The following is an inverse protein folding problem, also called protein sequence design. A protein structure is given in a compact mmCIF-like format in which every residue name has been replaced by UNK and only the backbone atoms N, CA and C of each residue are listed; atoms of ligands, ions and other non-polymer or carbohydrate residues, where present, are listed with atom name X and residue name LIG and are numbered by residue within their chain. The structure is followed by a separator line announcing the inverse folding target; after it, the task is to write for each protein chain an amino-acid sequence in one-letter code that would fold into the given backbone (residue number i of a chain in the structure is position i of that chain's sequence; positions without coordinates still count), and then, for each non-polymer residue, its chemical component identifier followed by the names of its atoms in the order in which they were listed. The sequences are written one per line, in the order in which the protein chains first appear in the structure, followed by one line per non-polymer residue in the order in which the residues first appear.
data_IF_879630635460
#
_entry.id   IF_879630635460
#
_cell.length_a   1.000
_cell.length_b   1.000
_cell.length_c   1.000
_cell.angle_alpha   90.00
_cell.angle_beta   90.00
_cell.angle_gamma   90.00
#
_symmetry.space_group_name_H-M   'P 1'
#
loop_
_entity.id
_entity.type
_entity.pdbx_description
1 polymer ?
#
# COMPACT_ATOMS: atom_id res chain seq x y z
N UNK A 1 5.91 -43.96 -14.87
CA UNK A 1 6.39 -42.53 -15.51
C UNK A 1 5.58 -41.96 -15.35
N UNK A 2 5.79 -40.14 -14.94
CA UNK A 2 5.00 -39.25 -14.13
C UNK A 2 4.94 -38.82 -15.49
N UNK A 3 3.65 -38.53 -15.53
CA UNK A 3 3.08 -37.51 -16.45
C UNK A 3 4.05 -36.24 -16.63
N UNK A 4 4.69 -35.38 -17.83
CA UNK A 4 4.86 -34.29 -17.71
C UNK A 4 3.96 -33.14 -18.13
N UNK A 5 2.79 -33.21 -17.12
CA UNK A 5 1.85 -32.25 -17.45
C UNK A 5 2.35 -30.78 -17.46
N UNK A 6 1.84 -29.99 -18.29
CA UNK A 6 2.20 -29.13 -18.92
C UNK A 6 2.00 -27.89 -17.39
N UNK A 7 3.14 -27.35 -17.22
CA UNK A 7 3.22 -27.27 -15.56
C UNK A 7 2.95 -25.65 -16.49
N UNK A 8 2.31 -24.77 -15.69
CA UNK A 8 1.75 -23.14 -16.07
C UNK A 8 3.62 -22.11 -15.70
N UNK A 9 4.49 -22.24 -16.24
CA UNK A 9 5.63 -21.07 -16.03
C UNK A 9 5.43 -20.49 -14.73
N UNK A 10 4.34 -19.95 -14.51
CA UNK A 10 3.92 -19.02 -13.62
C UNK A 10 4.05 -19.76 -12.12
N UNK A 11 3.24 -21.23 -12.03
CA UNK A 11 2.95 -21.96 -10.81
C UNK A 11 4.32 -22.56 -10.73
N UNK A 12 5.45 -23.37 -11.26
CA UNK A 12 6.39 -23.81 -11.01
C UNK A 12 7.39 -22.33 -10.61
N UNK A 13 7.53 -20.53 -11.05
CA UNK A 13 8.11 -20.16 -10.35
C UNK A 13 7.52 -19.58 -9.07
N UNK A 14 6.27 -19.79 -8.81
CA UNK A 14 6.01 -19.72 -7.52
C UNK A 14 5.96 -20.26 -6.61
N UNK A 15 6.26 -21.79 -6.88
CA UNK A 15 6.68 -22.83 -6.45
C UNK A 15 8.04 -22.68 -5.80
N UNK A 16 8.75 -22.00 -6.96
CA UNK A 16 10.45 -21.90 -6.53
C UNK A 16 10.62 -21.26 -5.50
N UNK A 17 10.12 -19.69 -6.01
CA UNK A 17 9.77 -18.64 -4.83
C UNK A 17 9.93 -19.49 -3.24
N UNK A 18 8.69 -20.11 -3.15
CA UNK A 18 8.30 -20.47 -1.89
C UNK A 18 9.12 -21.63 -1.34
N UNK A 19 9.91 -22.29 -2.17
CA UNK A 19 11.29 -22.80 -1.66
C UNK A 19 12.13 -22.28 -1.37
N UNK A 20 12.53 -21.05 -2.00
CA UNK A 20 13.71 -20.35 -1.72
C UNK A 20 13.65 -19.70 -0.07
N UNK A 21 12.37 -18.87 0.55
CA UNK A 21 11.69 -18.69 1.71
C UNK A 21 11.62 -19.36 2.70
N UNK A 22 11.44 -20.78 2.15
CA UNK A 22 11.19 -21.42 3.40
C UNK A 22 12.77 -21.70 4.04
N UNK A 23 12.42 -21.78 5.67
CA UNK A 23 13.39 -21.93 6.73
C UNK A 23 13.88 -23.59 6.68
N UNK A 24 13.11 -24.44 6.22
CA UNK A 24 13.12 -26.16 6.52
C UNK A 24 13.89 -26.50 4.37
N UNK A 25 14.21 -25.87 3.86
CA UNK A 25 14.53 -26.07 3.01
C UNK A 25 16.09 -25.93 3.04
N UNK A 26 17.74 -26.63 2.21
CA UNK A 26 18.92 -26.75 2.67
C UNK A 26 19.24 -25.18 1.72
N UNK A 27 20.37 -24.51 1.68
CA UNK A 27 20.64 -23.47 1.43
C UNK A 27 21.26 -23.84 -0.70
N UNK A 28 22.09 -25.29 -0.49
CA UNK A 28 21.85 -25.89 -1.92
C UNK A 28 20.46 -26.16 -2.29
N UNK A 29 19.52 -26.02 -1.95
CA UNK A 29 18.07 -26.54 -3.06
C UNK A 29 17.74 -24.77 -2.98
N UNK A 30 18.11 -23.92 -2.24
CA UNK A 30 17.40 -22.74 -2.32
C UNK A 30 18.14 -22.45 -4.04
N UNK A 31 19.99 -22.31 -3.43
CA UNK A 31 20.68 -22.10 -4.77
C UNK A 31 19.83 -22.18 -5.94
N UNK A 32 19.64 -23.61 -6.07
CA UNK A 32 19.35 -24.09 -7.45
C UNK A 32 17.92 -23.60 -7.62
N UNK A 33 17.26 -23.31 -6.59
CA UNK A 33 15.46 -22.53 -6.61
C UNK A 33 15.93 -21.24 -7.65
N UNK A 34 16.77 -20.73 -7.23
CA UNK A 34 17.66 -19.26 -7.29
C UNK A 34 17.71 -19.34 -9.31
N UNK A 35 18.42 -20.29 -9.47
CA UNK A 35 19.17 -20.45 -10.79
C UNK A 35 18.07 -20.85 -11.91
N UNK A 36 17.16 -21.81 -11.31
CA UNK A 36 16.09 -22.54 -12.37
C UNK A 36 14.74 -20.80 -12.64
N UNK A 37 14.63 -20.11 -11.28
CA UNK A 37 13.81 -18.74 -11.56
C UNK A 37 14.81 -17.92 -12.60
N UNK A 38 16.09 -17.23 -12.60
CA UNK A 38 16.64 -16.94 -13.24
C UNK A 38 16.89 -17.61 -14.89
N UNK A 39 16.42 -19.01 -15.07
CA UNK A 39 16.56 -19.59 -16.26
C UNK A 39 15.41 -18.77 -17.10
N UNK A 40 14.58 -19.46 -16.09
CA UNK A 40 13.20 -19.05 -16.54
C UNK A 40 12.52 -17.32 -16.94
N UNK A 41 13.66 -16.39 -16.52
CA UNK A 41 13.41 -15.08 -16.77
C UNK A 41 12.48 -14.56 -15.58
N UNK A 42 12.14 -15.30 -14.43
CA UNK A 42 11.55 -14.81 -13.28
C UNK A 42 11.98 -14.40 -12.00
N UNK A 43 13.53 -14.69 -12.31
CA UNK A 43 14.10 -14.08 -10.97
C UNK A 43 14.21 -12.19 -10.83
N UNK A 44 13.87 -11.40 -11.97
CA UNK A 44 13.31 -9.80 -11.06
C UNK A 44 12.36 -9.94 -10.73
N UNK A 45 11.58 -10.40 -10.90
CA UNK A 45 9.74 -10.63 -9.90
C UNK A 45 10.21 -10.93 -8.52
N UNK A 46 11.33 -11.36 -7.99
CA UNK A 46 11.78 -11.59 -6.68
C UNK A 46 11.95 -10.35 -5.60
N UNK A 47 12.79 -9.63 -6.53
CA UNK A 47 12.77 -8.26 -5.45
C UNK A 47 11.35 -7.40 -5.57
N UNK A 48 10.42 -7.50 -6.24
CA UNK A 48 9.25 -6.67 -6.13
C UNK A 48 8.86 -7.05 -5.00
N UNK A 49 8.55 -8.86 -4.89
CA UNK A 49 7.91 -9.52 -3.31
C UNK A 49 8.68 -9.46 -2.73
N UNK A 50 10.05 -9.12 -1.93
CA UNK A 50 10.22 -8.41 -0.98
C UNK A 50 9.65 -6.81 -0.44
N UNK A 51 9.61 -5.74 -1.62
CA UNK A 51 9.15 -4.67 -1.39
C UNK A 51 7.55 -4.47 -1.15
N UNK A 52 6.77 -5.72 -2.03
CA UNK A 52 5.00 -5.84 -1.65
C UNK A 52 4.87 -6.27 -0.51
N UNK A 53 5.94 -7.29 0.30
CA UNK A 53 5.89 -8.11 1.75
C UNK A 53 5.81 -6.79 2.73
N UNK A 54 6.77 -6.08 2.60
CA UNK A 54 7.28 -4.98 3.37
C UNK A 54 5.99 -3.26 3.48
N UNK A 55 5.87 -3.47 2.35
CA UNK A 55 4.40 -2.43 2.08
C UNK A 55 3.15 -2.75 2.43
N UNK A 56 3.19 -4.25 2.19
CA UNK A 56 2.20 -4.48 3.04
C UNK A 56 2.07 -4.68 4.37
N UNK A 57 3.21 -5.09 5.03
CA UNK A 57 3.36 -4.92 6.68
C UNK A 57 3.21 -3.84 6.88
N UNK A 58 3.75 -2.58 6.42
CA UNK A 58 3.61 -1.03 6.73
C UNK A 58 2.17 -0.54 6.40
N UNK A 59 1.32 -1.30 5.84
CA UNK A 59 0.17 -0.98 5.68
C UNK A 59 -0.56 -1.27 7.12
N UNK A 60 0.04 -2.46 7.20
CA UNK A 60 -0.99 -3.30 8.66
C UNK A 60 -0.76 -2.46 9.84
N UNK A 61 0.44 -2.00 9.72
CA UNK A 61 0.78 -0.75 10.78
C UNK A 61 -0.15 0.30 10.88
N UNK A 62 -0.59 0.50 9.91
CA UNK A 62 -0.79 1.92 9.65
C UNK A 62 -2.66 1.71 9.97
N UNK A 63 -2.86 0.42 9.48
CA UNK A 63 -4.32 -0.14 10.07
C UNK A 63 -4.72 -0.10 11.06
N UNK A 64 -3.41 -0.65 12.37
CA UNK A 64 -3.40 -1.25 13.71
C UNK A 64 -3.57 0.29 14.22
N UNK A 65 -2.90 1.42 14.19
CA UNK A 65 -3.15 3.21 14.23
C UNK A 65 -4.47 3.40 14.72
N UNK A 66 -5.32 2.59 13.30
CA UNK A 66 -6.63 3.82 13.58
C UNK A 66 -7.80 2.26 14.24
N UNK A 67 -7.34 1.39 14.58
CA UNK A 67 -8.28 0.30 15.31
C UNK A 67 -8.48 0.57 16.77
N UNK A 68 -9.79 0.74 17.50
CA UNK A 68 -9.99 0.82 18.23
C UNK A 68 -9.76 -0.17 19.11
N UNK A 69 -9.60 -1.46 18.48
CA UNK A 69 -9.26 -2.71 19.47
C UNK A 69 -7.97 -2.90 19.67
N UNK A 70 -7.23 -1.71 19.10
CA UNK A 70 -5.57 -2.56 19.44
C UNK A 70 -5.22 -1.36 20.77
N UNK A 71 -4.47 -2.31 21.56
CA UNK A 71 -3.61 -1.20 22.70
C UNK A 71 -2.86 -0.21 22.38
N UNK A 72 -2.85 0.54 23.28
CA UNK A 72 -2.01 1.68 23.52
C UNK A 72 -0.57 1.60 22.97
N UNK A 73 -0.01 0.57 23.39
CA UNK A 73 1.62 -0.24 23.20
C UNK A 73 1.59 -0.03 22.20
N UNK A 74 0.43 -1.70 21.77
CA UNK A 74 0.94 -1.62 19.87
C UNK A 74 0.77 -1.12 19.38
N UNK A 75 -0.13 0.50 19.46
CA UNK A 75 -0.28 1.40 18.53
C UNK A 75 0.80 2.52 18.90
N UNK A 76 1.49 2.42 19.73
CA UNK A 76 2.78 2.86 19.99
C UNK A 76 4.27 2.27 19.00
N UNK A 77 4.00 1.08 18.96
CA UNK A 77 5.04 0.28 18.25
C UNK A 77 4.69 0.23 16.79
N UNK A 78 3.53 0.23 16.49
CA UNK A 78 3.11 0.44 15.30
C UNK A 78 3.71 1.52 14.89
N UNK A 79 3.76 2.90 15.17
CA UNK A 79 3.92 3.81 15.45
C UNK A 79 5.65 4.10 15.11
N UNK A 80 6.42 3.09 15.89
CA UNK A 80 7.66 3.35 15.59
C UNK A 80 8.38 2.42 14.82
N UNK A 81 8.11 1.63 14.57
CA UNK A 81 7.82 0.95 12.71
C UNK A 81 7.89 1.78 11.72
N UNK A 82 6.79 2.49 11.90
CA UNK A 82 6.19 3.06 10.56
C UNK A 82 7.27 4.47 10.26
N UNK A 83 7.79 5.03 11.87
CA UNK A 83 8.78 6.08 11.72
C UNK A 83 10.00 5.55 10.80
N UNK A 84 10.72 4.13 11.72
CA UNK A 84 11.63 3.88 11.06
C UNK A 84 11.88 3.21 9.63
N UNK A 85 10.99 3.36 8.56
CA UNK A 85 10.40 2.90 7.56
C UNK A 85 10.39 4.23 6.92
N UNK A 86 10.49 5.40 7.22
CA UNK A 86 10.40 6.64 6.69
C UNK A 86 8.83 7.35 6.62
N UNK A 87 8.00 6.68 6.95
CA UNK A 87 6.60 6.98 6.81
C UNK A 87 6.50 7.68 8.47
N UNK A 88 6.63 9.10 7.82
CA UNK A 88 5.92 10.02 8.83
C UNK A 88 4.32 9.78 8.74
N UNK A 89 3.08 9.44 10.06
CA UNK A 89 2.14 9.58 9.71
C UNK A 89 1.64 10.40 10.89
N UNK A 90 2.68 11.41 11.19
CA UNK A 90 2.31 13.15 11.76
C UNK A 90 1.81 13.97 10.27
N UNK A 91 0.16 14.35 10.34
CA UNK A 91 0.27 15.32 9.50
C UNK A 91 1.29 16.35 9.81
N UNK A 92 2.03 16.32 8.61
CA UNK A 92 3.11 17.43 8.45
C UNK A 92 2.95 18.95 9.23
N UNK A 93 3.48 18.99 10.26
CA UNK A 93 2.79 20.76 10.81
C UNK A 93 3.24 21.58 10.05
N UNK A 94 3.99 21.66 8.35
CA UNK A 94 4.35 22.41 7.63
C UNK A 94 3.31 22.55 6.94
N UNK A 95 2.52 21.57 6.54
CA UNK A 95 0.92 21.40 6.00
C UNK A 95 0.11 22.49 7.02
N UNK A 96 0.32 24.00 7.16
CA UNK A 96 -0.81 25.02 7.41
C UNK A 96 -2.01 24.41 6.90
N UNK A 97 -2.73 24.53 8.26
CA UNK A 97 -4.65 24.88 8.18
C UNK A 97 -5.08 25.48 7.16
N UNK A 98 -4.25 26.38 6.56
CA UNK A 98 -4.39 27.14 5.06
C UNK A 98 -4.69 26.18 3.53
N UNK A 99 -3.13 25.36 3.70
CA UNK A 99 -3.16 24.13 2.60
C UNK A 99 -4.43 23.11 2.92
N UNK A 100 -4.66 22.80 3.46
CA UNK A 100 -6.19 21.76 4.17
C UNK A 100 -7.30 22.30 3.56
N UNK A 101 -7.23 23.96 3.94
CA UNK A 101 -8.66 24.92 3.31
C UNK A 101 -8.59 25.17 2.12
N UNK A 102 -7.19 25.53 1.69
CA UNK A 102 -7.07 25.60 0.10
C UNK A 102 -7.89 24.10 -0.84
N UNK A 103 -6.97 22.98 -0.45
CA UNK A 103 -7.62 21.69 -0.96
C UNK A 103 -8.93 21.22 -0.31
N UNK A 104 -9.87 21.40 0.39
CA UNK A 104 -10.53 21.27 0.34
C UNK A 104 -11.57 22.96 -0.16
N UNK A 105 -11.59 24.24 -0.92
CA UNK A 105 -12.22 25.15 -1.30
C UNK A 105 -11.94 24.37 -2.60
N UNK A 106 -11.17 24.07 -3.65
CA UNK A 106 -10.70 23.10 -4.92
C UNK A 106 -11.46 21.86 -4.82
N UNK A 107 -11.23 21.20 -4.14
CA UNK A 107 -12.60 20.02 -3.77
C UNK A 107 -13.96 20.40 -4.11
N UNK A 108 -14.67 21.58 -3.49
CA UNK A 108 -15.97 21.84 -3.69
C UNK A 108 -16.26 22.70 -5.00
N UNK A 109 -15.48 23.68 -5.02
CA UNK A 109 -15.31 24.09 -6.73
C UNK A 109 -15.43 23.01 -8.17
N UNK A 110 -14.45 21.90 -7.92
CA UNK A 110 -14.11 20.80 -8.27
C UNK A 110 -15.69 20.43 -8.81
N UNK A 111 -16.49 19.71 -7.76
CA UNK A 111 -17.44 19.23 -7.34
C UNK A 111 -19.02 20.11 -8.20
N UNK A 112 -18.83 21.44 -8.53
CA UNK A 112 -19.81 22.27 -9.08
C UNK A 112 -19.76 21.79 -10.76
N UNK A 113 -18.38 21.58 -10.65
CA UNK A 113 -18.08 21.40 -12.08
C UNK A 113 -18.40 19.55 -12.49
N UNK A 114 -18.86 19.23 -11.73
CA UNK A 114 -18.64 17.85 -11.87
C UNK A 114 -20.21 17.29 -12.34
N UNK A 115 -20.01 16.81 -14.01
CA UNK A 115 -21.55 16.09 -14.15
C UNK A 115 -22.38 15.05 -12.99
N UNK A 116 -21.63 14.32 -12.67
CA UNK A 116 -21.81 13.22 -11.56
C UNK A 116 -22.36 13.63 -10.62
N UNK A 117 -21.96 14.77 -9.93
CA UNK A 117 -22.31 15.16 -8.55
C UNK A 117 -24.17 15.78 -8.86
N UNK A 118 -24.57 15.26 -7.75
CA UNK A 118 -25.79 15.22 -7.86
C UNK A 118 -26.24 17.23 -7.53
N UNK A 119 -27.27 17.97 -7.86
CA UNK A 119 -27.56 18.87 -7.62
C UNK A 119 -27.83 19.76 -6.46
N UNK A 120 -28.20 18.92 -5.61
CA UNK A 120 -28.69 18.62 -3.98
C UNK A 120 -27.08 19.17 -3.24
N UNK A 121 -25.99 18.34 -3.69
CA UNK A 121 -24.87 18.28 -3.36
C UNK A 121 -23.90 19.93 -4.15
N UNK A 122 -24.10 19.59 -5.28
CA UNK A 122 -23.46 21.33 -5.55
C UNK A 122 -24.04 22.80 -5.21
N UNK A 123 -25.13 22.57 -5.02
CA UNK A 123 -26.09 23.55 -3.68
C UNK A 123 -25.67 23.70 -2.48
N UNK A 124 -24.59 22.62 -1.47
CA UNK A 124 -24.53 22.36 -0.58
C UNK A 124 -22.86 23.10 -1.09
N UNK A 125 -22.21 22.22 -2.09
CA UNK A 125 -20.84 22.62 -2.36
C UNK A 125 -20.70 24.78 -2.63
N UNK A 126 -22.14 25.27 -3.30
CA UNK A 126 -21.86 26.51 -3.41
C UNK A 126 -21.98 27.53 -2.23
N UNK A 127 -23.03 26.74 -1.21
CA UNK A 127 -23.02 27.53 -0.20
C UNK A 127 -21.81 27.35 1.03
N UNK A 128 -21.32 26.18 1.14
CA UNK A 128 -20.28 26.63 1.76
C UNK A 128 -18.88 27.10 1.20
N UNK A 129 -19.00 27.51 -0.14
CA UNK A 129 -18.22 28.01 -1.11
C UNK A 129 -18.44 29.94 -0.76
N UNK A 130 -19.43 30.00 -0.38
CA UNK A 130 -19.82 31.46 -0.23
C UNK A 130 -19.62 31.82 1.59
N UNK A 131 -19.78 30.61 2.51
CA UNK A 131 -19.45 31.08 3.79
C UNK A 131 -18.22 31.19 3.88
N UNK A 132 -17.22 30.25 3.16
CA UNK A 132 -16.03 30.94 3.24
C UNK A 132 -15.36 31.82 2.15
N UNK A 133 -15.80 32.42 1.99
CA UNK A 133 -15.78 33.33 0.64
C UNK A 133 -15.00 33.29 -0.25
N UNK A 134 -14.90 32.07 -0.80
CA UNK A 134 -14.16 31.60 -2.01
C UNK A 134 -14.93 31.02 -3.24
N UNK A 135 -16.38 31.86 -3.51
CA UNK A 135 -17.17 31.65 -4.23
C UNK A 135 -16.92 32.80 -5.75
#
# INVERSE_FOLDING_TARGET
MASSRNKSPERVAAGLKAAIHNPRVSETAKEQAYEKLETMGAAEDMTDVTDEHATRVLAGYKAALHNDRVSPEAKKHAREVLEAAGYSIEKDPSMTQDEHEKRVIAGYKAALHNPRVSNDAKQHAMEYLQEVGAL
#
